data_IF_862174894595
#
_entry.id   IF_862174894595
#
_cell.length_a   1.000
_cell.length_b   1.000
_cell.length_c   1.000
_cell.angle_alpha   90.00
_cell.angle_beta   90.00
_cell.angle_gamma   90.00
#
_symmetry.space_group_name_H-M   'P 1'
#
loop_
_entity.id
_entity.type
_entity.pdbx_description
1 polymer ?
#
# COMPACT_ATOMS: atom_id res chain seq x y z
N UNK A 1 4.76 17.73 -41.21
CA UNK A 1 5.71 18.12 -39.83
C UNK A 1 4.59 18.63 -38.59
N UNK A 2 4.02 19.80 -39.29
CA UNK A 2 3.55 20.44 -37.81
C UNK A 2 2.23 20.28 -37.74
N UNK A 3 1.38 19.38 -38.59
CA UNK A 3 -0.12 18.60 -38.59
C UNK A 3 0.20 17.22 -37.91
N UNK A 4 1.05 16.88 -38.17
CA UNK A 4 1.11 15.71 -37.24
C UNK A 4 1.31 15.83 -35.83
N UNK A 5 2.19 16.68 -35.93
CA UNK A 5 2.72 17.14 -34.31
C UNK A 5 1.02 17.87 -33.36
N UNK A 6 0.34 18.52 -34.32
CA UNK A 6 -0.87 18.82 -33.53
C UNK A 6 -1.78 17.74 -33.38
N UNK A 7 -1.83 17.16 -34.49
CA UNK A 7 -3.23 15.80 -34.23
C UNK A 7 -2.33 14.82 -32.84
N UNK A 8 -0.80 14.65 -32.91
CA UNK A 8 -0.34 13.92 -31.71
C UNK A 8 -0.99 14.49 -30.45
N UNK A 9 -0.78 16.14 -30.59
CA UNK A 9 -0.93 17.08 -28.81
C UNK A 9 -2.57 16.20 -28.91
N UNK A 10 -3.66 16.63 -30.05
CA UNK A 10 -4.87 16.68 -29.62
C UNK A 10 -5.14 15.38 -29.31
N UNK A 11 -4.50 14.25 -29.98
CA UNK A 11 -4.67 12.40 -29.19
C UNK A 11 -4.00 12.75 -27.94
N UNK A 12 -3.17 13.16 -27.17
CA UNK A 12 -2.68 13.27 -25.68
C UNK A 12 -3.41 14.06 -25.14
N UNK A 13 -3.75 15.14 -25.12
CA UNK A 13 -5.05 15.63 -24.81
C UNK A 13 -6.63 14.96 -24.39
N UNK A 14 -6.98 14.03 -25.64
CA UNK A 14 -7.99 13.06 -25.33
C UNK A 14 -7.52 12.39 -24.57
N UNK A 15 -6.18 11.52 -24.58
CA UNK A 15 -5.95 10.64 -23.42
C UNK A 15 -5.89 11.08 -21.89
N UNK A 16 -5.47 12.36 -21.40
CA UNK A 16 -5.10 12.98 -20.38
C UNK A 16 -6.83 13.32 -20.14
N UNK A 17 -7.67 13.93 -20.78
CA UNK A 17 -8.89 13.43 -20.40
C UNK A 17 -9.88 13.20 -19.74
N UNK A 18 -9.87 11.31 -20.81
CA UNK A 18 -10.08 10.24 -20.42
C UNK A 18 -9.62 9.88 -19.41
N UNK A 19 -8.11 9.75 -18.78
CA UNK A 19 -7.90 9.70 -17.76
C UNK A 19 -8.44 10.67 -16.33
N UNK A 20 -8.53 11.92 -16.72
CA UNK A 20 -8.90 12.77 -15.33
C UNK A 20 -10.25 12.35 -15.00
N UNK A 21 -11.56 11.65 -15.95
CA UNK A 21 -12.41 11.02 -16.31
C UNK A 21 -12.68 9.89 -15.35
N UNK A 22 -11.75 9.55 -15.26
CA UNK A 22 -11.79 8.14 -14.32
C UNK A 22 -11.65 7.84 -12.77
N UNK A 23 -11.10 9.13 -12.28
CA UNK A 23 -10.64 9.45 -10.57
C UNK A 23 -11.29 11.18 -10.26
N UNK A 24 -12.12 10.92 -8.98
CA UNK A 24 -11.95 12.06 -8.45
C UNK A 24 -11.44 12.55 -6.93
N UNK A 25 -11.22 13.52 -7.44
CA UNK A 25 -10.43 13.95 -6.43
C UNK A 25 -11.15 14.80 -4.77
N UNK A 26 -10.46 14.32 -3.17
CA UNK A 26 -11.19 15.00 -2.58
C UNK A 26 -11.15 16.21 -2.29
N UNK A 27 -11.57 17.22 -2.63
CA UNK A 27 -11.17 18.56 -2.29
C UNK A 27 -11.55 18.67 -0.80
N UNK A 28 -10.81 19.88 -0.37
CA UNK A 28 -11.00 20.16 0.86
C UNK A 28 -10.52 19.26 1.74
N UNK A 29 -9.66 18.07 1.80
CA UNK A 29 -9.22 17.21 2.47
C UNK A 29 -8.97 17.70 3.87
N UNK A 30 -9.40 17.46 5.27
CA UNK A 30 -8.88 17.42 6.48
C UNK A 30 -8.91 16.63 7.45
N UNK A 31 -8.11 16.09 8.08
CA UNK A 31 -7.67 15.25 8.75
C UNK A 31 -8.93 15.31 10.50
N UNK A 32 -8.98 14.09 11.06
CA UNK A 32 -9.65 14.36 12.04
C UNK A 32 -8.94 15.13 13.17
N UNK A 33 -9.33 15.92 14.30
CA UNK A 33 -9.09 16.84 15.03
C UNK A 33 -8.68 17.56 15.12
N UNK A 34 -8.30 17.96 13.94
CA UNK A 34 -7.62 19.18 13.49
C UNK A 34 -5.68 18.58 13.09
N UNK A 35 -6.09 17.48 12.76
CA UNK A 35 -4.92 16.81 12.48
C UNK A 35 -3.98 17.39 11.23
N UNK A 36 -2.70 17.80 10.91
CA UNK A 36 -2.38 18.26 9.83
C UNK A 36 -1.74 17.18 8.77
N UNK A 37 -1.33 16.07 8.80
CA UNK A 37 -1.41 14.82 7.99
C UNK A 37 -1.83 13.88 8.49
N UNK A 38 -2.04 12.85 7.64
CA UNK A 38 -2.24 11.38 7.58
C UNK A 38 -1.03 10.74 7.89
N UNK A 39 -0.57 9.44 8.31
CA UNK A 39 1.03 8.71 8.07
C UNK A 39 0.17 7.14 7.73
N UNK A 40 0.23 6.52 6.79
CA UNK A 40 0.35 5.08 7.38
C UNK A 40 1.58 4.48 7.29
N UNK A 41 2.05 3.74 7.52
CA UNK A 41 2.78 2.58 7.63
C UNK A 41 2.59 1.24 7.15
N UNK A 42 2.92 0.83 5.74
CA UNK A 42 2.19 -0.82 5.47
C UNK A 42 3.33 -1.59 5.62
N UNK A 43 3.08 -2.77 5.44
CA UNK A 43 3.86 -4.17 5.37
C UNK A 43 3.44 -4.82 4.35
N UNK A 44 4.26 -4.88 3.13
CA UNK A 44 3.41 -5.86 1.90
C UNK A 44 4.40 -7.27 2.35
N UNK A 45 3.31 -8.34 3.58
CA UNK A 45 4.25 -9.53 4.06
C UNK A 45 4.03 -10.84 2.38
N UNK A 46 4.95 -10.52 1.63
CA UNK A 46 4.59 -11.42 0.82
C UNK A 46 6.16 -12.55 1.40
N UNK A 47 6.85 -12.46 2.03
CA UNK A 47 7.71 -13.34 2.40
C UNK A 47 8.66 -13.37 1.11
N UNK A 48 8.88 -15.34 0.89
CA UNK A 48 9.06 -15.73 -0.33
C UNK A 48 7.99 -15.58 -1.97
N UNK A 49 6.96 -15.72 -1.36
CA UNK A 49 5.85 -16.09 -2.67
C UNK A 49 6.20 -15.13 -4.10
N UNK A 50 6.49 -13.76 -3.67
CA UNK A 50 7.01 -12.82 -4.88
C UNK A 50 7.93 -14.02 -5.71
N UNK A 51 9.05 -14.47 -4.94
CA UNK A 51 10.39 -15.20 -5.22
C UNK A 51 10.00 -16.80 -6.26
N UNK A 52 9.20 -16.80 -5.43
CA UNK A 52 8.90 -18.36 -5.69
C UNK A 52 8.07 -18.16 -6.95
N UNK A 53 6.96 -17.17 -7.64
CA UNK A 53 6.39 -17.06 -8.81
C UNK A 53 7.56 -16.90 -9.97
N UNK A 54 8.66 -16.27 -9.50
CA UNK A 54 9.58 -16.59 -10.35
C UNK A 54 10.78 -16.99 -10.65
N UNK A 55 10.21 -18.17 -10.04
CA UNK A 55 11.21 -19.87 -10.32
C UNK A 55 12.87 -19.39 -9.75
N UNK A 56 12.73 -18.22 -8.18
CA UNK A 56 14.02 -18.05 -7.93
C UNK A 56 14.89 -19.04 -7.40
N UNK A 57 15.93 -19.06 -7.72
CA UNK A 57 16.51 -20.14 -6.60
C UNK A 57 16.78 -20.30 -5.00
N UNK A 58 16.93 -21.13 -4.31
CA UNK A 58 16.59 -21.53 -3.07
C UNK A 58 17.19 -20.41 -1.93
N UNK A 59 18.55 -20.00 -2.27
CA UNK A 59 19.51 -18.79 -1.68
C UNK A 59 18.60 -17.35 -1.57
N UNK A 60 17.65 -17.40 -2.74
CA UNK A 60 16.52 -16.03 -2.66
C UNK A 60 15.74 -16.05 -2.52
N UNK A 61 14.88 -17.47 -2.30
CA UNK A 61 13.93 -18.04 -2.06
C UNK A 61 14.25 -17.38 -0.06
N UNK A 62 15.29 -18.18 0.28
CA UNK A 62 15.81 -17.86 1.84
C UNK A 62 15.80 -16.07 2.03
N UNK A 63 15.68 -15.81 0.89
CA UNK A 63 15.85 -14.10 1.32
C UNK A 63 14.67 -13.65 1.91
N UNK A 64 13.29 -13.85 0.99
CA UNK A 64 12.16 -13.83 1.34
C UNK A 64 11.20 -14.07 2.73
N UNK A 65 11.65 -15.67 3.09
CA UNK A 65 11.63 -16.70 4.07
C UNK A 65 12.21 -15.75 5.60
N UNK A 66 13.08 -15.15 5.12
CA UNK A 66 13.47 -13.73 7.18
C UNK A 66 12.25 -13.37 7.30
N UNK A 67 11.62 -12.32 5.92
CA UNK A 67 10.32 -11.59 6.32
C UNK A 67 9.52 -12.34 7.22
N UNK A 68 8.81 -13.26 6.85
CA UNK A 68 8.10 -14.36 7.60
C UNK A 68 8.63 -14.33 9.06
N UNK A 69 10.11 -14.94 9.13
CA UNK A 69 10.73 -15.69 10.25
C UNK A 69 11.26 -14.36 10.96
N UNK A 70 11.70 -13.30 10.68
CA UNK A 70 12.51 -12.56 11.68
C UNK A 70 11.55 -11.25 10.83
N UNK A 71 11.38 -10.34 9.83
CA UNK A 71 11.38 -9.27 9.89
C UNK A 71 10.22 -8.72 9.67
N UNK A 72 9.12 -9.64 9.73
CA UNK A 72 8.19 -8.94 10.49
C UNK A 72 7.79 -8.84 12.13
N UNK A 73 8.04 -9.39 12.85
CA UNK A 73 8.17 -9.55 13.93
C UNK A 73 9.27 -8.21 14.49
N UNK A 74 10.13 -7.99 13.99
CA UNK A 74 11.36 -6.05 14.30
C UNK A 74 10.03 -5.59 13.40
N UNK A 75 9.13 -5.39 12.72
CA UNK A 75 8.27 -4.31 12.23
C UNK A 75 7.11 -4.43 13.39
N UNK A 76 6.70 -4.97 14.02
CA UNK A 76 5.62 -4.76 14.73
C UNK A 76 6.55 -4.80 15.94
N UNK A 77 7.18 -5.17 16.24
CA UNK A 77 7.98 -4.98 17.38
C UNK A 77 8.39 -3.19 17.71
N UNK A 78 8.77 -2.70 16.40
CA UNK A 78 8.96 -1.04 16.22
C UNK A 78 7.45 -0.45 16.37
N UNK A 79 6.89 -0.86 15.88
CA UNK A 79 5.49 -0.11 15.57
C UNK A 79 4.85 -0.11 16.83
N UNK A 80 4.77 -1.32 17.45
CA UNK A 80 4.67 -1.37 19.22
C UNK A 80 5.69 -0.35 20.04
N UNK A 81 6.90 -0.48 20.30
CA UNK A 81 7.88 0.61 20.52
C UNK A 81 7.30 2.10 20.36
N UNK A 82 6.96 2.62 19.12
CA UNK A 82 6.56 3.58 18.54
C UNK A 82 4.92 3.88 19.33
N UNK A 83 4.29 2.99 19.48
CA UNK A 83 2.69 3.12 19.76
C UNK A 83 1.98 3.26 18.59
N UNK A 84 2.29 2.76 17.50
CA UNK A 84 1.34 3.62 16.29
C UNK A 84 1.28 1.77 15.96
N UNK A 85 -0.21 2.20 14.51
CA UNK A 85 -0.66 0.54 14.12
C UNK A 85 -0.82 0.80 12.86
N UNK A 86 -0.28 -0.12 12.02
CA UNK A 86 -0.10 -0.64 10.97
C UNK A 86 -1.02 -1.25 10.08
N UNK A 87 -0.76 -1.18 8.57
CA UNK A 87 -1.69 -2.07 7.54
C UNK A 87 -0.64 -3.00 7.38
N UNK A 88 -0.94 -4.23 7.51
CA UNK A 88 -0.41 -5.29 7.14
C UNK A 88 -1.09 -6.23 5.81
N UNK A 89 -0.72 -6.14 4.42
CA UNK A 89 -1.42 -6.44 2.96
C UNK A 89 -0.91 -7.60 3.24
N UNK A 90 -1.21 -8.66 3.66
CA UNK A 90 -1.23 -9.91 3.47
C UNK A 90 -1.44 -10.75 2.30
N UNK A 91 -0.63 -11.68 1.36
CA UNK A 91 -0.84 -12.39 0.56
C UNK A 91 -1.51 -13.78 1.61
N UNK A 92 -2.46 -14.07 0.63
CA UNK A 92 -3.72 -15.15 1.56
C UNK A 92 -2.81 -16.19 2.05
N UNK A 93 -1.39 -16.63 1.09
CA UNK A 93 -0.98 -18.12 1.42
C UNK A 93 0.13 -18.15 2.30
N UNK A 94 -0.22 -16.56 2.92
CA UNK A 94 0.82 -16.28 4.50
C UNK A 94 -0.10 -16.93 5.81
N UNK A 95 -1.07 -16.64 5.20
CA UNK A 95 -2.59 -17.44 6.78
C UNK A 95 -1.95 -19.07 7.24
N UNK A 96 -1.12 -19.93 5.85
CA UNK A 96 -1.01 -21.13 5.77
C UNK A 96 0.55 -21.16 6.26
N UNK A 97 1.15 -19.90 5.88
CA UNK A 97 3.00 -20.44 5.97
C UNK A 97 3.76 -19.63 7.61
N UNK A 98 2.58 -18.42 7.63
CA UNK A 98 3.02 -17.83 8.95
C UNK A 98 2.26 -17.38 9.77
N UNK A 99 1.39 -18.48 10.41
CA UNK A 99 0.63 -18.32 11.17
C UNK A 99 0.41 -17.61 12.60
N UNK A 100 1.62 -17.63 13.03
CA UNK A 100 1.84 -16.97 14.27
C UNK A 100 2.58 -15.14 13.92
N UNK A 101 3.16 -15.18 13.04
CA UNK A 101 3.26 -13.40 12.74
C UNK A 101 1.84 -12.78 12.43
N UNK A 102 0.73 -13.25 11.80
CA UNK A 102 -0.38 -12.50 11.82
C UNK A 102 -1.02 -12.54 13.16
N UNK A 103 -1.19 -13.31 13.85
CA UNK A 103 -1.42 -13.87 15.51
C UNK A 103 -0.79 -12.66 16.23
N UNK A 104 0.09 -12.58 15.70
CA UNK A 104 1.08 -11.15 16.36
C UNK A 104 0.51 -10.01 16.10
N UNK A 105 0.25 -9.72 14.72
CA UNK A 105 0.13 -8.02 14.17
C UNK A 105 -1.09 -7.90 14.74
N UNK A 106 -2.08 -9.16 14.55
CA UNK A 106 -3.36 -8.61 14.95
C UNK A 106 -3.53 -8.59 16.82
N UNK A 107 -3.18 -9.26 17.67
CA UNK A 107 -2.99 -8.70 18.99
C UNK A 107 -2.00 -7.27 19.46
N UNK A 108 -1.10 -6.93 18.56
CA UNK A 108 -0.81 -5.77 18.76
C UNK A 108 -1.83 -4.59 17.71
N UNK A 109 -3.07 -4.57 17.41
CA UNK A 109 -3.76 -3.98 16.81
C UNK A 109 -3.57 -3.61 15.53
N UNK A 110 -2.53 -4.19 14.62
CA UNK A 110 -2.70 -3.83 13.29
C UNK A 110 -3.26 -4.31 12.66
N UNK A 111 -4.21 -3.51 11.44
CA UNK A 111 -4.74 -4.09 10.49
C UNK A 111 -4.31 -5.16 10.02
N UNK A 112 -5.38 -6.46 8.94
CA UNK A 112 -5.05 -7.52 7.91
C UNK A 112 -5.67 -6.71 7.25
N UNK A 113 -5.05 -6.97 5.54
CA UNK A 113 -5.55 -6.50 4.42
C UNK A 113 -5.22 -7.24 3.58
N UNK A 114 -5.82 -7.13 2.36
CA UNK A 114 -5.68 -8.42 1.15
C UNK A 114 -4.75 -7.76 0.15
N UNK A 115 -3.84 -8.48 0.17
CA UNK A 115 -2.34 -9.03 -0.79
C UNK A 115 -2.14 -9.92 -1.96
N UNK A 116 -3.66 -10.24 -2.53
CA UNK A 116 -4.22 -11.21 -3.46
C UNK A 116 -3.65 -12.92 -2.82
N UNK A 117 -3.62 -13.76 -3.67
CA UNK A 117 -4.23 -15.01 -2.66
C UNK A 117 -1.87 -15.89 -2.77
N UNK A 118 -2.14 -15.15 -3.87
CA UNK A 118 -0.41 -15.82 -4.23
C UNK A 118 0.56 -14.40 -4.95
N UNK A 119 -0.01 -13.47 -4.64
CA UNK A 119 0.56 -12.32 -5.02
C UNK A 119 0.62 -12.45 -6.62
N UNK A 120 -0.49 -12.55 -7.05
CA UNK A 120 -1.23 -12.67 -8.46
C UNK A 120 -2.56 -12.64 -8.39
N UNK A 121 -2.95 -12.54 -9.11
CA UNK A 121 -4.25 -11.78 -9.99
C UNK A 121 -4.63 -12.82 -11.29
N UNK A 122 -5.09 -13.90 -11.20
CA UNK A 122 -5.44 -14.68 -12.24
C UNK A 122 -6.67 -13.38 -13.25
N UNK A 123 -6.34 -14.39 -14.39
CA UNK A 123 -6.47 -13.59 -15.63
C UNK A 123 -8.38 -14.22 -15.73
N UNK A 124 -8.74 -15.03 -15.58
CA UNK A 124 -10.33 -15.39 -15.63
C UNK A 124 -10.89 -15.02 -14.42
N UNK A 125 -11.82 -14.37 -14.62
CA UNK A 125 -12.63 -13.46 -13.80
C UNK A 125 -13.42 -14.59 -12.31
N UNK A 126 -13.63 -15.57 -12.77
CA UNK A 126 -14.40 -16.59 -12.01
C UNK A 126 -13.01 -17.13 -10.91
N UNK A 127 -11.99 -16.80 -11.34
CA UNK A 127 -11.04 -17.81 -10.68
C UNK A 127 -10.41 -16.37 -9.98
N UNK A 128 -10.46 -15.31 -10.24
CA UNK A 128 -10.22 -14.23 -9.59
C UNK A 128 -11.06 -13.54 -8.75
N UNK A 129 -12.03 -14.31 -8.68
CA UNK A 129 -13.45 -13.81 -7.59
C UNK A 129 -12.83 -14.99 -6.52
N UNK A 130 -12.81 -16.40 -7.02
CA UNK A 130 -12.76 -17.09 -6.00
C UNK A 130 -11.38 -16.76 -5.45
N UNK A 131 -10.28 -16.25 -5.83
CA UNK A 131 -9.38 -16.40 -5.02
C UNK A 131 -9.26 -14.94 -3.94
N UNK A 132 -9.96 -13.72 -4.32
CA UNK A 132 -10.14 -12.64 -3.57
C UNK A 132 -11.46 -13.33 -2.28
N UNK A 133 -11.76 -14.52 -2.39
CA UNK A 133 -12.72 -14.77 -1.78
C UNK A 133 -12.24 -15.40 -0.78
N UNK A 134 -10.98 -16.22 -1.20
CA UNK A 134 -10.28 -16.96 -0.63
C UNK A 134 -9.21 -16.48 0.20
N UNK A 135 -8.26 -15.01 0.15
CA UNK A 135 -7.68 -14.70 0.91
C UNK A 135 -9.08 -13.80 1.95
N UNK A 136 -9.76 -13.30 1.57
CA UNK A 136 -10.88 -12.35 2.63
C UNK A 136 -11.16 -13.95 3.81
N UNK A 137 -11.48 -15.13 3.02
CA UNK A 137 -11.90 -15.25 4.57
C UNK A 137 -10.29 -16.31 5.04
N UNK A 138 -9.09 -16.44 4.27
CA UNK A 138 -8.08 -17.31 5.40
C UNK A 138 -7.73 -15.86 6.44
N UNK A 139 -8.22 -14.53 5.84
CA UNK A 139 -7.64 -13.19 6.52
C UNK A 139 -8.54 -12.92 8.31
N UNK A 140 -9.85 -14.00 7.79
CA UNK A 140 -11.24 -13.40 8.81
C UNK A 140 -10.87 -14.29 10.03
N UNK A 141 -9.99 -15.48 9.88
CA UNK A 141 -9.95 -16.47 11.03
C UNK A 141 -8.71 -15.39 11.88
N UNK A 142 -7.97 -14.86 11.34
CA UNK A 142 -7.31 -14.34 12.71
C UNK A 142 -7.22 -13.20 13.23
N UNK A 143 -8.25 -12.17 12.06
CA UNK A 143 -8.53 -10.65 12.27
C UNK A 143 -10.21 -10.69 13.74
N UNK A 144 -11.16 -11.96 13.27
CA UNK A 144 -12.66 -12.36 13.48
C UNK A 144 -13.34 -11.18 12.57
N UNK A 145 -12.85 -10.56 11.84
CA UNK A 145 -13.65 -9.95 10.47
C UNK A 145 -13.21 -9.63 9.30
N UNK A 146 -14.02 -9.73 8.20
CA UNK A 146 -13.44 -9.68 6.88
C UNK A 146 -12.80 -8.30 6.61
N UNK A 147 -12.05 -8.65 5.89
CA UNK A 147 -10.54 -7.50 5.27
C UNK A 147 -11.85 -6.11 4.56
N UNK A 148 -11.47 -5.18 4.89
CA UNK A 148 -12.05 -4.30 4.15
C UNK A 148 -11.34 -3.74 3.00
N UNK A 149 -9.93 -3.89 3.18
CA UNK A 149 -9.34 -3.20 2.07
C UNK A 149 -8.08 -4.05 1.83
N UNK A 150 -7.82 -3.54 -0.03
CA UNK A 150 -6.76 -4.56 -0.69
C UNK A 150 -5.77 -3.61 -1.09
N UNK A 151 -4.10 -3.91 -1.01
CA UNK A 151 -3.77 -4.04 -2.42
C UNK A 151 -3.18 -4.79 -3.33
N UNK A 152 -3.63 -4.60 -4.40
CA UNK A 152 -3.97 -5.69 -5.70
C UNK A 152 -4.33 -5.42 -6.70
N UNK A 153 -4.08 -5.46 -7.81
CA UNK A 153 -4.15 -5.57 -9.53
C UNK A 153 -5.65 -6.00 -9.69
N UNK A 154 -6.61 -6.56 -8.93
CA UNK A 154 -7.94 -7.23 -8.78
C UNK A 154 -8.64 -5.81 -9.57
N UNK A 155 -9.61 -6.35 -10.07
CA UNK A 155 -10.65 -6.10 -11.20
C UNK A 155 -11.10 -4.62 -9.37
N UNK A 156 -11.05 -3.24 -9.87
CA UNK A 156 -11.71 -2.77 -8.85
C UNK A 156 -12.95 -2.63 -8.46
N UNK A 157 -14.01 -2.99 -9.94
CA UNK A 157 -15.24 -3.44 -9.53
C UNK A 157 -15.46 -4.52 -8.72
N UNK A 158 -15.06 -5.55 -8.65
CA UNK A 158 -14.82 -6.84 -8.07
C UNK A 158 -14.68 -6.73 -6.85
N UNK A 159 -13.74 -5.78 -6.44
CA UNK A 159 -13.14 -5.30 -5.27
C UNK A 159 -14.51 -4.88 -4.54
N UNK A 160 -15.04 -3.78 -5.10
CA UNK A 160 -16.46 -3.49 -4.34
C UNK A 160 -17.40 -4.53 -4.45
N UNK A 161 -17.43 -4.84 -5.21
CA UNK A 161 -19.27 -6.30 -5.17
C UNK A 161 -18.97 -7.23 -4.20
N UNK A 162 -17.38 -7.12 -3.78
CA UNK A 162 -16.66 -8.44 -2.64
C UNK A 162 -16.74 -7.60 -1.37
N UNK A 163 -17.27 -6.61 -1.51
CA UNK A 163 -17.43 -5.35 0.05
C UNK A 163 -16.16 -4.37 0.44
N UNK A 164 -15.12 -4.83 -0.38
CA UNK A 164 -14.09 -4.13 -0.30
C UNK A 164 -14.17 -2.46 -0.25
N UNK A 165 -13.64 -1.60 0.68
CA UNK A 165 -13.91 0.01 1.02
C UNK A 165 -12.78 1.02 0.22
N UNK A 166 -11.76 -0.04 -0.23
CA UNK A 166 -10.53 0.86 -0.35
C UNK A 166 -9.67 0.11 -0.96
N UNK A 167 -8.56 0.48 -2.30
CA UNK A 167 -7.72 -0.20 -2.57
C UNK A 167 -6.50 0.85 -2.42
N UNK A 168 -5.11 0.92 -1.95
CA UNK A 168 -4.07 1.14 -2.37
C UNK A 168 -2.40 1.02 -2.93
N UNK A 169 -3.28 0.60 -4.55
CA UNK A 169 -2.38 0.63 -5.17
C UNK A 169 -1.93 1.50 -6.41
N UNK A 170 -2.72 2.55 -6.51
CA UNK A 170 -2.65 3.38 -7.36
C UNK A 170 -1.81 4.82 -6.66
N UNK A 171 -1.55 5.56 -7.76
CA UNK A 171 -0.56 6.25 -7.85
C UNK A 171 -0.84 7.65 -8.37
N UNK A 172 -1.95 7.77 -8.89
CA UNK A 172 -2.91 9.28 -9.80
C UNK A 172 -3.00 10.41 -8.76
N UNK A 173 -2.62 10.28 -7.72
CA UNK A 173 -2.57 11.61 -6.65
C UNK A 173 -1.90 11.08 -5.94
N UNK A 174 -1.19 12.12 -4.84
CA UNK A 174 -0.67 11.75 -3.26
C UNK A 174 -1.91 11.63 -2.14
N UNK A 175 -2.88 12.47 -2.41
CA UNK A 175 -3.86 12.06 -1.66
C UNK A 175 -4.60 11.34 -1.82
N UNK A 176 -5.54 10.80 -1.04
CA UNK A 176 -6.73 9.69 -1.59
C UNK A 176 -7.73 10.20 -2.01
N UNK A 177 -8.07 9.57 -3.03
CA UNK A 177 -9.06 9.95 -4.19
C UNK A 177 -10.38 8.51 -4.42
N UNK A 178 -11.43 9.40 -5.67
CA UNK A 178 -12.28 7.68 -5.63
C UNK A 178 -12.04 7.31 -7.45
N UNK A 179 -11.67 6.48 -7.32
CA UNK A 179 -11.85 5.59 -8.77
C UNK A 179 -13.71 6.06 -9.36
N UNK A 180 -13.72 6.34 -10.03
CA UNK A 180 -14.85 5.87 -11.31
C UNK A 180 -15.16 4.89 -12.33
N UNK A 181 -16.11 4.60 -12.11
CA UNK A 181 -16.44 3.62 -13.78
C UNK A 181 -16.79 4.49 -14.58
N UNK A 182 -17.23 3.69 -15.97
CA UNK A 182 -17.30 3.97 -16.89
C UNK A 182 -18.30 5.33 -17.42
N UNK A 183 -19.22 5.34 -16.14
CA UNK A 183 -20.11 6.74 -16.44
C UNK A 183 -19.58 7.58 -15.38
N UNK A 184 -18.97 7.81 -14.81
CA UNK A 184 -18.39 8.55 -13.87
C UNK A 184 -18.87 8.84 -12.44
N UNK A 185 -19.28 7.27 -12.17
CA UNK A 185 -19.92 7.34 -10.71
C UNK A 185 -19.08 6.36 -9.87
N UNK A 186 -18.71 7.08 -8.66
CA UNK A 186 -17.70 6.87 -8.01
C UNK A 186 -17.76 5.00 -7.48
N UNK A 187 -17.06 4.45 -7.14
CA UNK A 187 -17.20 3.18 -6.22
C UNK A 187 -16.47 2.69 -5.66
N UNK A 188 -14.96 3.19 -5.41
CA UNK A 188 -13.78 2.67 -4.88
C UNK A 188 -12.74 4.05 -4.32
N UNK A 189 -12.46 3.84 -3.21
CA UNK A 189 -11.73 4.70 -2.50
C UNK A 189 -10.29 4.20 -2.94
N UNK A 190 -9.08 5.06 -3.19
CA UNK A 190 -7.97 4.75 -3.04
C UNK A 190 -6.99 5.41 -2.15
N UNK A 191 -6.03 4.72 -1.46
CA UNK A 191 -5.61 5.51 -0.55
C UNK A 191 -3.79 4.99 -1.35
N UNK A 192 -3.51 6.02 -2.11
CA UNK A 192 -2.48 6.18 -3.02
C UNK A 192 -0.76 5.97 -2.17
N UNK A 193 -0.07 4.95 -2.57
CA UNK A 193 1.27 5.14 -2.37
C UNK A 193 2.11 5.51 -3.51
N UNK A 194 3.30 5.61 -3.61
CA UNK A 194 4.14 6.24 -4.59
C UNK A 194 5.87 5.25 -4.46
N UNK A 195 6.01 4.91 -5.42
CA UNK A 195 7.49 4.37 -5.55
C UNK A 195 8.71 4.66 -4.73
N UNK A 196 8.78 6.08 -4.89
CA UNK A 196 9.48 6.86 -4.06
C UNK A 196 9.89 6.77 -2.39
N UNK A 197 8.75 6.15 -1.91
CA UNK A 197 8.25 6.10 -0.48
C UNK A 197 8.57 4.22 -0.27
N UNK A 198 8.77 3.44 -1.39
CA UNK A 198 8.63 1.87 -0.96
C UNK A 198 9.97 1.96 -0.98
N UNK A 199 10.45 0.56 0.54
CA UNK A 199 11.15 0.47 0.56
C UNK A 199 12.21 -0.59 -0.47
N UNK A 200 11.70 -1.59 -1.18
CA UNK A 200 11.97 -2.19 -2.39
C UNK A 200 12.89 -1.38 -3.21
N UNK A 201 12.27 0.05 -3.56
CA UNK A 201 12.98 0.60 -4.50
C UNK A 201 14.28 0.89 -4.43
N UNK A 202 14.79 0.84 -3.20
CA UNK A 202 16.33 1.42 -2.95
C UNK A 202 16.95 0.52 -2.51
N UNK A 203 16.35 -0.48 -1.97
CA UNK A 203 17.15 -1.71 -0.73
C UNK A 203 16.65 -3.28 -1.69
N UNK A 204 15.98 -3.27 -2.09
CA UNK A 204 15.95 -4.33 -2.66
C UNK A 204 16.10 -4.51 -4.18
N UNK A 205 15.72 -5.31 -5.07
CA UNK A 205 16.34 -5.55 -6.77
C UNK A 205 15.06 -5.17 -7.54
N UNK A 206 15.72 -4.84 -8.57
CA UNK A 206 14.97 -4.18 -10.14
C UNK A 206 13.91 -5.32 -10.27
N UNK A 207 12.50 -5.31 -9.56
CA UNK A 207 11.31 -5.85 -9.94
C UNK A 207 11.08 -6.52 -10.86
N UNK A 208 11.35 -6.21 -12.44
CA UNK A 208 11.39 -6.73 -13.28
C UNK A 208 12.48 -7.16 -13.92
N UNK A 209 13.69 -7.95 -13.59
CA UNK A 209 14.89 -8.39 -13.92
C UNK A 209 14.61 -9.81 -12.99
N UNK A 210 15.66 -10.42 -14.25
CA UNK A 210 15.79 -12.19 -14.36
C UNK A 210 16.66 -11.94 -12.27
N UNK A 211 16.52 -13.35 -12.14
CA UNK A 211 16.93 -14.13 -10.92
C UNK A 211 18.50 -13.32 -10.54
N UNK A 212 19.21 -13.06 -11.46
CA UNK A 212 20.28 -12.33 -11.71
C UNK A 212 20.67 -10.85 -10.86
N UNK A 213 19.53 -10.01 -10.66
CA UNK A 213 19.86 -8.93 -10.36
C UNK A 213 20.15 -8.66 -9.07
N UNK A 214 21.06 -7.67 -9.18
CA UNK A 214 22.23 -6.86 -7.97
C UNK A 214 20.94 -6.68 -6.58
N UNK A 215 21.37 -6.97 -5.91
CA UNK A 215 20.22 -6.21 -4.55
C UNK A 215 21.33 -4.78 -3.98
N UNK A 216 20.29 -3.72 -4.83
CA UNK A 216 20.31 -1.87 -4.20
C UNK A 216 20.63 -2.41 -2.68
N UNK A 217 22.23 -2.19 -2.61
CA UNK A 217 22.58 -1.05 -1.24
C UNK A 217 22.36 0.24 -1.36
N UNK A 218 21.37 0.77 -1.48
CA UNK A 218 21.32 2.39 -0.59
C UNK A 218 21.63 2.88 0.50
N UNK A 219 22.53 4.41 1.20
CA UNK A 219 22.83 4.87 2.14
C UNK A 219 20.96 4.76 2.80
N UNK A 220 21.36 3.82 3.76
CA UNK A 220 19.95 4.45 4.67
C UNK A 220 19.92 6.11 5.38
N UNK A 221 20.71 6.69 5.39
CA UNK A 221 20.67 8.04 5.73
C UNK A 221 20.38 9.30 4.57
N UNK A 222 20.88 8.68 3.23
CA UNK A 222 20.27 9.17 2.38
C UNK A 222 18.40 9.16 2.17
N UNK A 223 18.31 7.71 2.08
CA UNK A 223 17.05 7.21 2.13
C UNK A 223 16.26 7.75 2.90
N UNK A 224 16.62 8.15 4.71
CA UNK A 224 15.76 8.64 5.74
C UNK A 224 15.65 9.92 5.29
N UNK A 225 16.88 11.11 4.33
CA UNK A 225 16.81 12.01 4.30
C UNK A 225 15.91 12.44 2.88
N UNK A 226 15.51 11.62 2.39
CA UNK A 226 14.51 11.75 0.91
C UNK A 226 13.16 11.86 1.70
N UNK A 227 12.68 10.49 2.09
CA UNK A 227 11.53 10.31 2.65
C UNK A 227 11.30 11.21 3.81
N UNK A 228 12.07 12.07 4.60
CA UNK A 228 12.03 12.97 5.55
C UNK A 228 11.27 14.03 5.17
N UNK A 229 11.95 14.54 3.46
CA UNK A 229 11.74 15.47 2.83
C UNK A 229 10.11 15.25 1.89
N UNK A 230 9.82 14.32 1.66
CA UNK A 230 8.81 13.83 1.27
C UNK A 230 7.53 13.93 2.34
N UNK A 231 7.74 13.63 3.49
CA UNK A 231 6.87 13.86 4.70
C UNK A 231 6.55 15.05 4.95
N UNK A 232 7.72 16.08 5.29
CA UNK A 232 7.70 17.46 5.51
C UNK A 232 6.42 18.16 4.42
N UNK A 233 7.07 18.25 3.15
CA UNK A 233 6.15 18.31 1.94
C UNK A 233 4.61 18.42 2.16
N UNK A 234 4.79 16.40 2.60
CA UNK A 234 2.88 16.48 2.71
C UNK A 234 2.52 16.95 3.73
N UNK A 235 3.06 17.36 4.82
CA UNK A 235 3.20 17.58 5.80
C UNK A 235 2.98 19.35 6.27
N UNK A 236 3.13 20.11 5.51
CA UNK A 236 2.86 21.41 4.74
C UNK A 236 2.01 22.07 4.31
N UNK A 237 1.35 21.00 3.64
CA UNK A 237 0.01 20.59 2.56
C UNK A 237 -0.84 20.52 3.29
N UNK A 238 -1.21 19.94 4.53
CA UNK A 238 -2.02 19.16 5.10
C UNK A 238 -2.34 17.55 4.29
N UNK A 239 -1.13 17.13 3.11
CA UNK A 239 -1.34 15.76 3.09
C UNK A 239 -1.71 14.53 3.36
N UNK A 240 -1.02 13.85 2.82
CA UNK A 240 -1.41 12.04 3.16
C UNK A 240 0.28 11.39 2.66
N UNK A 241 0.49 10.22 4.06
CA UNK A 241 2.16 9.75 3.06
C UNK A 241 1.84 8.32 3.61
N UNK A 242 1.56 7.56 2.88
CA UNK A 242 1.72 6.26 2.59
C UNK A 242 3.09 5.01 2.60
N UNK A 243 3.61 4.86 3.57
CA UNK A 243 4.56 4.15 3.25
C UNK A 243 4.83 2.90 3.47
N UNK A 244 5.26 2.66 2.29
CA UNK A 244 5.30 0.95 1.54
C UNK A 244 6.46 0.30 2.39
N UNK A 245 6.59 -0.84 3.08
CA UNK A 245 7.36 -1.70 3.47
C UNK A 245 6.96 -3.07 3.03
N UNK A 246 8.68 -3.60 2.95
CA UNK A 246 8.33 -5.52 2.83
C UNK A 246 8.99 -5.65 3.74
N UNK A 247 8.75 -7.00 4.77
CA UNK A 247 9.45 -7.19 5.78
C UNK A 247 10.72 -8.20 5.62
N UNK A 248 10.41 -8.56 4.60
CA UNK A 248 12.34 -9.07 4.20
C UNK A 248 12.88 -8.09 3.56
N UNK A 249 12.81 -7.01 3.71
CA UNK A 249 13.49 -5.85 2.76
C UNK A 249 13.95 -4.86 4.27
N UNK A 250 12.99 -4.39 5.07
CA UNK A 250 12.78 -3.19 6.63
C UNK A 250 13.15 -3.84 7.33
N UNK A 251 13.06 -5.48 7.60
CA UNK A 251 12.92 -5.96 8.58
C UNK A 251 14.48 -6.58 8.98
N UNK A 252 15.66 -6.30 8.24
CA UNK A 252 16.88 -5.82 8.37
C UNK A 252 17.11 -4.87 9.14
N UNK A 253 18.31 -5.23 10.32
CA UNK A 253 18.69 -4.44 10.97
C UNK A 253 19.22 -2.80 10.57
N UNK A 254 20.22 -2.65 9.51
CA UNK A 254 20.47 -1.42 9.31
C UNK A 254 19.23 -0.29 8.95
N UNK A 255 18.24 -1.15 8.33
CA UNK A 255 16.67 -0.67 7.92
C UNK A 255 15.88 -0.28 9.28
N UNK A 256 15.73 -1.24 9.99
CA UNK A 256 14.86 -0.94 11.46
C UNK A 256 15.61 0.00 11.76
N UNK A 257 16.92 0.67 12.07
CA UNK A 257 17.22 1.93 13.12
C UNK A 257 17.11 2.68 11.97
N UNK A 258 16.87 2.95 10.46
CA UNK A 258 16.64 3.97 9.60
C UNK A 258 15.08 4.44 9.98
N UNK A 259 13.96 3.38 10.24
CA UNK A 259 12.91 3.69 10.54
C UNK A 259 12.46 3.92 11.73
N UNK A 260 13.10 3.89 13.05
CA UNK A 260 13.29 3.66 14.06
C UNK A 260 13.00 5.81 14.55
N UNK A 261 14.43 5.56 14.12
CA UNK A 261 14.92 7.64 13.51
C UNK A 261 14.04 8.38 12.91
N UNK A 262 13.20 7.56 12.20
CA UNK A 262 12.42 8.10 10.75
C UNK A 262 10.56 8.80 11.76
N UNK A 263 10.27 7.57 12.37
CA UNK A 263 9.34 7.32 13.58
C UNK A 263 9.07 8.28 14.70
N UNK A 264 10.61 8.77 15.14
CA UNK A 264 11.05 9.35 16.31
C UNK A 264 11.13 10.93 15.61
N UNK A 265 11.67 10.86 14.95
CA UNK A 265 11.26 12.37 14.06
C UNK A 265 9.95 12.85 13.60
N UNK A 266 9.09 12.17 13.05
CA UNK A 266 7.84 12.45 12.73
C UNK A 266 6.91 13.22 13.63
N UNK A 267 7.36 11.84 14.73
CA UNK A 267 6.46 12.55 16.55
C UNK A 267 6.53 13.48 17.05
N UNK A 268 7.83 14.17 16.14
CA UNK A 268 8.32 15.73 17.37
C UNK A 268 7.16 16.41 16.26
N UNK A 269 6.71 16.53 15.68
CA UNK A 269 5.50 17.38 15.22
C UNK A 269 4.42 17.44 15.55
N UNK A 270 3.73 18.22 16.03
CA UNK A 270 2.27 18.01 16.32
C UNK A 270 1.18 17.96 15.19
N UNK A 271 0.53 17.07 15.51
CA UNK A 271 -0.39 16.92 14.35
C UNK A 271 -0.05 15.88 13.02
N UNK A 272 0.46 14.79 13.88
CA UNK A 272 0.71 13.60 13.08
C UNK A 272 -0.30 12.73 13.33
N UNK A 273 -0.90 12.10 12.23
CA UNK A 273 -2.27 11.28 12.83
C UNK A 273 -1.55 10.04 11.82
N UNK A 274 -1.36 9.01 12.89
CA UNK A 274 -0.55 7.78 12.56
C UNK A 274 -1.71 6.69 12.89
N UNK A 275 -2.28 6.44 11.46
CA UNK A 275 -3.50 5.96 11.15
C UNK A 275 -3.37 4.35 10.19
N UNK A 276 -4.12 3.60 10.46
CA UNK A 276 -4.02 2.36 9.51
C UNK A 276 -4.48 3.10 8.41
N UNK A 277 -4.72 2.21 6.74
CA UNK A 277 -5.37 2.70 5.90
C UNK A 277 -6.87 2.29 5.97
N UNK A 278 -7.10 1.38 6.92
CA UNK A 278 -8.74 1.26 7.22
C UNK A 278 -9.33 3.03 8.34
N UNK A 279 -8.90 2.75 8.84
CA UNK A 279 -8.87 4.38 9.67
C UNK A 279 -9.41 5.52 8.96
N UNK A 280 -8.43 5.67 7.59
CA UNK A 280 -7.80 6.48 6.97
C UNK A 280 -9.08 6.63 5.75
N UNK A 281 -9.46 5.30 5.51
CA UNK A 281 -10.46 5.63 4.31
C UNK A 281 -11.50 5.36 4.63
N UNK A 282 -12.50 4.77 6.01
CA UNK A 282 -13.40 5.65 6.70
C UNK A 282 -13.67 6.85 7.31
N UNK A 283 -12.77 7.62 7.64
CA UNK A 283 -12.57 9.05 8.11
C UNK A 283 -12.98 9.57 6.15
N UNK A 284 -12.47 8.78 4.98
CA UNK A 284 -12.94 9.94 3.91
C UNK A 284 -13.96 9.93 3.71
N UNK A 285 -14.66 8.45 3.64
CA UNK A 285 -15.92 8.31 3.27
C UNK A 285 -16.68 8.63 4.08
N UNK A 286 -16.60 8.77 5.58
CA UNK A 286 -17.69 9.90 6.31
C UNK A 286 -17.60 11.09 6.50
N UNK A 287 -16.37 11.43 6.41
CA UNK A 287 -15.89 13.14 6.09
C UNK A 287 -16.13 13.65 5.02
N UNK A 288 -15.88 12.96 3.92
CA UNK A 288 -15.26 13.65 2.08
C UNK A 288 -16.03 12.39 1.67
N UNK A 289 -17.49 12.48 1.69
CA UNK A 289 -18.29 11.12 0.04
C UNK A 289 -18.19 11.50 -0.95
N UNK A 290 -17.64 10.74 -1.64
CA UNK A 290 -17.64 11.07 -3.11
C UNK A 290 -18.86 11.93 -3.77
N UNK A 291 -19.07 13.30 -4.33
CA UNK A 291 -19.37 13.63 -5.07
C UNK A 291 -20.09 12.40 -6.51
N UNK A 292 -21.50 12.37 -6.99
CA UNK A 292 -22.07 11.52 -7.55
C UNK A 292 -22.12 12.67 -8.53
N UNK A 293 -22.05 12.41 -10.07
CA UNK A 293 -22.23 13.05 -11.13
C UNK A 293 -23.96 13.62 -11.13
N UNK A 294 -23.84 14.82 -10.93
CA UNK A 294 -25.26 16.01 -11.19
C UNK A 294 -25.77 15.26 -12.87
N UNK A 295 -26.70 14.51 -12.32
CA UNK A 295 -27.22 13.96 -14.13
C UNK A 295 -27.92 15.27 -14.68
#
# INVERSE_FOLDING_TARGET
>A
MADSLRQEIADLKGVAEGYAARWQRIDNLAWPNGMRIAVNFTADFDAMLLRRLHNEPPMQLAKGEFGGRVGIWRLIELFDQHGIKATVFTVGRICELYPQALRAAVRSGHELADHMWEHRVPKEPELEREHLRKTAAALEKFSGRRPVGSRSHHTPQLLRDEGYIYNSHGAADHRPYYQLDGKGEPYLLELPFHFAIDDAMFFSFAWYASANTEQRLSDTDRVFDMWWAAFQQQYRHGGYLNICLHPFVSGRALRIAMLDRLLARMKTLPGVWFATCEEVARHCLDKHPARRATA
#
